data_IF_021958605975
#
_entry.id   IF_021958605975
#
_cell.length_a   1.000
_cell.length_b   1.000
_cell.length_c   1.000
_cell.angle_alpha   90.00
_cell.angle_beta   90.00
_cell.angle_gamma   90.00
#
_symmetry.space_group_name_H-M   'P 1'
#
loop_
_entity.id
_entity.type
_entity.pdbx_description
1 polymer ?
#
# COMPACT_ATOMS: atom_id res chain seq x y z
N UNK A 1 -14.52 8.12 -36.98
CA UNK A 1 -14.12 7.45 -35.99
C UNK A 1 -14.63 8.43 -34.04
N UNK A 2 -15.28 7.53 -33.69
CA UNK A 2 -15.73 8.12 -32.49
C UNK A 2 -14.90 9.11 -31.69
N UNK A 3 -14.73 10.21 -31.51
CA UNK A 3 -13.75 11.55 -30.68
C UNK A 3 -14.54 11.10 -29.67
N UNK A 4 -13.84 10.54 -28.66
CA UNK A 4 -13.84 10.49 -27.07
C UNK A 4 -13.53 11.78 -26.16
N UNK A 5 -14.49 12.22 -25.72
CA UNK A 5 -14.38 13.24 -24.80
C UNK A 5 -12.88 13.75 -23.89
N UNK A 6 -12.22 14.59 -23.90
CA UNK A 6 -11.20 15.02 -23.03
C UNK A 6 -11.41 14.61 -21.54
N UNK A 7 -10.83 13.72 -21.29
CA UNK A 7 -11.04 12.91 -19.95
C UNK A 7 -9.60 13.70 -18.88
N UNK A 8 -8.70 14.47 -19.51
CA UNK A 8 -7.85 14.90 -18.41
C UNK A 8 -8.13 15.57 -17.15
N UNK A 9 -9.07 16.24 -16.87
CA UNK A 9 -9.37 16.67 -15.85
C UNK A 9 -10.33 16.11 -14.88
N UNK A 10 -10.54 14.47 -15.68
CA UNK A 10 -10.99 14.02 -14.31
C UNK A 10 -10.23 13.11 -13.91
N UNK A 11 -9.37 12.59 -14.92
CA UNK A 11 -7.92 11.91 -14.10
C UNK A 11 -7.83 12.98 -13.03
N UNK A 12 -6.98 14.00 -13.61
CA UNK A 12 -6.61 14.88 -12.32
C UNK A 12 -6.90 15.41 -11.09
N UNK A 13 -8.19 14.71 -11.03
CA UNK A 13 -9.53 14.21 -9.54
C UNK A 13 -8.82 13.27 -9.04
N UNK A 14 -8.33 11.95 -9.41
CA UNK A 14 -7.97 10.75 -8.64
C UNK A 14 -6.27 10.76 -8.79
N UNK A 15 -5.96 11.50 -9.20
CA UNK A 15 -4.37 11.39 -9.53
C UNK A 15 -3.79 11.60 -7.72
N UNK A 16 -4.07 12.23 -6.87
CA UNK A 16 -3.71 12.34 -5.74
C UNK A 16 -3.41 10.61 -5.01
N UNK A 17 -5.05 10.03 -5.24
CA UNK A 17 -5.16 8.88 -4.82
C UNK A 17 -4.55 7.75 -5.84
N UNK A 18 -3.76 7.59 -6.53
CA UNK A 18 -3.20 7.01 -7.50
C UNK A 18 -1.26 7.12 -7.00
N UNK A 19 -1.24 8.82 -7.20
CA UNK A 19 0.34 8.57 -6.74
C UNK A 19 0.99 8.30 -5.32
N UNK A 20 -0.32 8.41 -4.59
CA UNK A 20 0.07 8.10 -3.07
C UNK A 20 0.11 6.64 -2.75
N UNK A 21 -0.73 5.80 -3.70
CA UNK A 21 -0.50 4.07 -3.52
C UNK A 21 0.68 3.86 -4.12
N UNK A 22 1.08 4.49 -5.85
CA UNK A 22 2.30 4.46 -6.18
C UNK A 22 3.67 4.57 -5.52
N UNK A 23 3.62 5.81 -4.92
CA UNK A 23 4.43 5.71 -3.84
C UNK A 23 4.50 4.67 -2.69
N UNK A 24 3.53 4.43 -1.92
CA UNK A 24 3.62 3.14 -1.49
C UNK A 24 4.27 1.77 -1.83
N UNK A 25 3.80 1.07 -3.09
CA UNK A 25 4.29 0.60 -3.90
C UNK A 25 6.09 0.66 -4.12
N UNK A 26 6.58 1.81 -4.61
CA UNK A 26 7.78 2.18 -5.46
C UNK A 26 8.61 1.83 -3.88
N UNK A 27 8.49 2.81 -2.57
CA UNK A 27 9.43 3.06 -2.22
C UNK A 27 8.90 2.69 -0.10
N UNK A 28 7.26 2.67 -0.46
CA UNK A 28 6.53 2.91 1.18
C UNK A 28 6.90 1.71 1.53
N UNK A 29 6.81 0.64 1.16
CA UNK A 29 6.55 -0.61 1.47
C UNK A 29 8.10 -1.13 2.15
N UNK A 30 9.05 -0.82 1.63
CA UNK A 30 10.57 -0.86 1.80
C UNK A 30 10.60 -0.60 2.87
N UNK A 31 10.68 1.22 3.25
CA UNK A 31 10.92 1.90 4.13
C UNK A 31 9.77 1.43 5.59
N UNK A 32 8.35 1.12 5.28
CA UNK A 32 7.33 0.31 6.26
C UNK A 32 8.39 -0.62 6.61
N UNK A 33 8.76 -1.97 5.78
CA UNK A 33 9.32 -3.19 6.14
C UNK A 33 10.74 -3.12 6.91
N UNK A 34 11.81 -2.09 6.84
CA UNK A 34 12.63 -1.60 7.24
C UNK A 34 12.34 -1.10 8.47
N UNK A 35 11.43 -0.20 8.72
CA UNK A 35 10.70 0.23 10.16
C UNK A 35 10.90 -0.86 10.94
N UNK A 36 10.17 -2.34 10.71
CA UNK A 36 10.32 -3.44 11.80
C UNK A 36 11.29 -3.53 12.36
N UNK A 37 11.26 -4.19 13.80
CA UNK A 37 12.79 -4.03 14.65
C UNK A 37 13.36 -5.23 14.41
N UNK A 38 14.01 -5.56 13.79
CA UNK A 38 14.68 -7.52 14.00
C UNK A 38 14.49 -7.90 15.21
N UNK A 39 13.72 -9.20 15.05
CA UNK A 39 13.58 -10.33 15.46
C UNK A 39 14.73 -10.67 16.45
N UNK A 40 15.69 -10.67 17.38
CA UNK A 40 17.34 -11.77 17.66
C UNK A 40 16.78 -12.64 18.60
N UNK A 41 17.02 -14.01 18.11
CA UNK A 41 17.17 -15.25 19.01
C UNK A 41 18.30 -15.74 19.38
N UNK A 42 18.61 -16.12 20.12
CA UNK A 42 20.22 -16.04 21.36
C UNK A 42 19.36 -18.10 21.43
N UNK A 43 20.32 -18.93 21.32
CA UNK A 43 20.92 -20.06 22.12
C UNK A 43 21.68 -19.97 23.19
N UNK A 44 20.80 -20.50 24.13
CA UNK A 44 21.32 -20.59 25.25
C UNK A 44 22.32 -21.88 25.61
N UNK A 45 22.98 -22.56 24.87
CA UNK A 45 23.84 -23.66 24.87
C UNK A 45 25.07 -23.55 24.11
N UNK A 46 24.68 -22.70 22.73
CA UNK A 46 25.77 -22.46 21.56
C UNK A 46 26.04 -21.34 21.62
N UNK A 47 25.26 -20.60 22.15
CA UNK A 47 25.74 -18.81 22.33
C UNK A 47 25.74 -18.35 20.79
N UNK A 48 24.93 -18.56 20.54
CA UNK A 48 24.95 -18.32 18.32
C UNK A 48 23.32 -17.44 18.83
N UNK A 49 24.02 -15.75 18.11
CA UNK A 49 22.42 -15.53 17.83
C UNK A 49 22.11 -15.56 16.49
N UNK A 50 21.11 -15.63 16.06
CA UNK A 50 19.80 -15.52 14.84
C UNK A 50 19.73 -14.33 14.92
N UNK A 51 19.32 -13.52 13.89
CA UNK A 51 18.81 -12.06 13.62
C UNK A 51 18.22 -12.54 12.15
N UNK A 52 16.54 -12.25 12.01
CA UNK A 52 15.62 -12.07 11.17
C UNK A 52 15.18 -10.85 11.33
N UNK A 53 15.26 -10.25 9.64
CA UNK A 53 14.72 -9.13 9.21
C UNK A 53 14.43 -9.39 7.79
N UNK A 54 12.92 -8.29 7.49
CA UNK A 54 12.66 -8.51 6.18
C UNK A 54 13.36 -7.39 5.40
N UNK A 55 13.41 -7.90 4.21
CA UNK A 55 13.97 -7.34 2.92
C UNK A 55 13.55 -7.33 1.71
N UNK A 56 13.68 -6.58 0.55
CA UNK A 56 13.09 -6.54 -0.60
C UNK A 56 11.37 -6.69 -0.84
N UNK A 57 10.57 -6.55 -0.65
CA UNK A 57 9.46 -6.04 -0.29
C UNK A 57 9.01 -6.08 -2.00
N UNK A 58 7.82 -6.90 -2.37
CA UNK A 58 7.50 -7.10 -3.92
C UNK A 58 6.44 -6.96 -3.90
N UNK A 59 5.27 -5.70 -4.81
CA UNK A 59 3.94 -6.39 -5.10
C UNK A 59 3.79 -6.72 -6.27
N UNK A 60 3.28 -8.04 -6.95
CA UNK A 60 3.01 -8.76 -8.21
C UNK A 60 1.87 -8.23 -8.65
N UNK A 61 1.77 -7.46 -10.07
CA UNK A 61 0.01 -7.85 -10.75
C UNK A 61 -1.02 -8.78 -10.06
N UNK A 62 -2.34 -8.37 -10.02
CA UNK A 62 -3.14 -9.34 -9.74
C UNK A 62 -3.32 -10.35 -10.77
N UNK A 63 -2.89 -11.81 -10.71
CA UNK A 63 -2.69 -12.96 -11.12
C UNK A 63 -3.96 -14.23 -10.96
N UNK A 64 -4.64 -14.94 -12.25
CA UNK A 64 -5.73 -15.81 -12.12
C UNK A 64 -4.99 -16.97 -10.99
N UNK A 65 -5.69 -17.42 -9.97
CA UNK A 65 -5.37 -18.59 -9.04
C UNK A 65 -5.37 -19.84 -10.46
N UNK A 66 -4.48 -20.30 -11.06
CA UNK A 66 -3.60 -21.80 -11.72
C UNK A 66 -3.27 -22.76 -11.48
N UNK A 67 -3.64 -23.82 -10.90
CA UNK A 67 -3.38 -24.77 -10.23
C UNK A 67 -2.14 -25.62 -11.66
N UNK A 68 -1.81 -25.62 -12.56
CA UNK A 68 -1.18 -25.47 -13.97
C UNK A 68 -1.50 -24.83 -14.95
N UNK A 69 -0.05 -23.93 -15.60
CA UNK A 69 -0.27 -22.80 -16.36
C UNK A 69 0.52 -22.23 -16.41
N UNK A 70 0.73 -20.58 -17.52
CA UNK A 70 1.23 -19.83 -17.43
C UNK A 70 0.41 -18.65 -15.98
N UNK A 71 0.38 -17.67 -15.66
CA UNK A 71 -0.54 -16.84 -15.12
C UNK A 71 -1.06 -16.10 -15.50
N UNK A 72 -1.91 -16.43 -15.90
CA UNK A 72 -3.25 -15.21 -16.60
C UNK A 72 -3.45 -14.21 -15.77
N UNK A 73 -3.49 -12.95 -16.58
CA UNK A 73 -3.93 -11.83 -15.83
C UNK A 73 -5.45 -11.74 -15.29
N UNK A 74 -5.66 -11.40 -14.41
CA UNK A 74 -6.65 -11.07 -13.30
C UNK A 74 -7.42 -9.64 -13.30
N UNK A 75 -8.70 -9.46 -14.71
CA UNK A 75 -8.78 -7.87 -14.51
C UNK A 75 -10.05 -7.77 -13.60
N UNK A 76 -10.08 -6.42 -13.27
CA UNK A 76 -10.89 -5.72 -12.71
C UNK A 76 -12.60 -6.08 -12.10
N UNK A 77 -13.18 -6.20 -13.78
CA UNK A 77 -14.44 -6.77 -14.35
C UNK A 77 -14.67 -7.82 -13.73
N UNK A 78 -13.67 -8.74 -13.84
CA UNK A 78 -13.53 -10.42 -13.29
C UNK A 78 -13.82 -10.33 -11.79
N UNK A 79 -13.57 -9.34 -10.88
CA UNK A 79 -13.28 -9.39 -9.83
C UNK A 79 -14.53 -8.78 -9.34
N UNK A 80 -15.35 -7.89 -9.72
CA UNK A 80 -16.85 -7.54 -10.13
C UNK A 80 -17.78 -8.53 -9.56
N UNK A 81 -17.49 -9.48 -11.21
CA UNK A 81 -18.52 -10.38 -11.56
C UNK A 81 -18.37 -11.68 -10.76
N UNK A 82 -17.20 -12.41 -9.79
CA UNK A 82 -16.56 -13.29 -9.04
C UNK A 82 -17.29 -13.12 -7.42
N UNK A 83 -16.96 -11.46 -7.17
CA UNK A 83 -17.12 -11.37 -5.78
C UNK A 83 -16.04 -11.60 -5.14
N UNK A 84 -14.97 -11.35 -5.94
CA UNK A 84 -13.28 -11.38 -5.40
C UNK A 84 -13.09 -10.24 -5.06
N UNK A 85 -11.72 -9.94 -4.70
CA UNK A 85 -10.98 -8.82 -4.36
C UNK A 85 -9.89 -9.03 -5.69
N UNK A 86 -9.78 -7.74 -5.97
CA UNK A 86 -8.40 -7.25 -6.63
C UNK A 86 -7.38 -7.08 -6.08
N UNK A 87 -6.82 -8.23 -5.84
CA UNK A 87 -5.19 -8.19 -4.96
C UNK A 87 -4.11 -9.20 -5.83
N UNK A 88 -2.65 -9.17 -5.89
CA UNK A 88 -1.52 -9.10 -6.20
C UNK A 88 -0.74 -10.32 -5.12
N UNK A 89 -0.10 -11.05 -5.75
CA UNK A 89 0.69 -11.54 -4.52
C UNK A 89 1.46 -10.82 -4.03
N UNK A 90 1.37 -10.43 -2.56
CA UNK A 90 3.08 -9.59 -1.76
C UNK A 90 3.62 -10.89 -1.57
N UNK A 91 4.97 -10.49 -2.01
CA UNK A 91 6.18 -11.29 -1.65
C UNK A 91 7.46 -10.57 -0.50
N UNK A 92 8.09 -11.11 -0.21
CA UNK A 92 9.34 -10.46 0.52
C UNK A 92 10.44 -11.32 1.10
N UNK A 93 11.36 -10.45 1.13
CA UNK A 93 13.08 -11.54 1.48
C UNK A 93 12.59 -11.58 2.95
N UNK A 94 12.80 -12.62 3.54
CA UNK A 94 13.12 -13.14 4.70
C UNK A 94 14.58 -13.24 5.40
N UNK A 95 15.18 -12.25 5.79
CA UNK A 95 16.89 -12.28 5.91
C UNK A 95 17.56 -12.93 7.19
N UNK A 96 18.04 -14.09 7.02
CA UNK A 96 18.45 -14.51 8.14
C UNK A 96 20.00 -14.65 8.59
N UNK A 97 20.48 -14.26 9.75
CA UNK A 97 21.87 -13.84 10.17
C UNK A 97 22.49 -14.46 11.09
N UNK A 98 22.84 -15.05 11.35
CA UNK A 98 23.79 -15.85 12.30
C UNK A 98 25.12 -15.27 12.76
N UNK A 99 25.24 -15.02 13.92
CA UNK A 99 25.89 -13.39 14.85
C UNK A 99 26.15 -12.91 13.47
N UNK A 100 27.43 -12.64 13.33
CA UNK A 100 27.76 -11.44 12.36
C UNK A 100 28.12 -12.18 10.68
N UNK A 101 28.05 -13.24 10.67
CA UNK A 101 27.64 -13.86 9.20
C UNK A 101 27.19 -13.47 7.56
N UNK A 102 27.30 -14.34 6.90
CA UNK A 102 26.58 -14.05 5.89
C UNK A 102 24.84 -13.90 6.08
N UNK A 103 24.29 -13.54 5.16
CA UNK A 103 22.77 -13.02 5.31
C UNK A 103 22.24 -14.46 3.91
N UNK A 104 21.87 -15.05 4.89
CA UNK A 104 21.07 -16.25 3.98
C UNK A 104 19.24 -15.58 3.61
N UNK A 105 18.96 -15.57 2.46
CA UNK A 105 17.80 -14.85 2.33
C UNK A 105 17.03 -15.92 1.59
N UNK A 106 15.75 -15.64 2.18
CA UNK A 106 14.66 -16.68 1.28
C UNK A 106 13.51 -16.01 0.97
N UNK A 107 12.57 -15.72 0.05
CA UNK A 107 12.05 -15.62 -0.82
C UNK A 107 10.24 -15.68 -0.13
N UNK A 108 9.50 -15.69 0.66
CA UNK A 108 8.07 -15.69 1.31
C UNK A 108 7.17 -14.81 1.04
N UNK A 109 6.11 -15.76 0.63
CA UNK A 109 4.61 -15.19 0.24
C UNK A 109 3.85 -15.11 1.57
N UNK A 110 4.06 -12.99 1.64
CA UNK A 110 2.75 -12.62 2.81
C UNK A 110 1.62 -12.78 2.26
N UNK A 111 1.28 -13.57 1.29
CA UNK A 111 -0.34 -13.19 1.49
C UNK A 111 -0.84 -12.09 0.52
N UNK A 112 -1.90 -11.79 -0.21
CA UNK A 112 -2.51 -11.12 -1.33
C UNK A 112 -2.69 -9.76 -0.62
N UNK A 113 -2.49 -8.84 -1.62
CA UNK A 113 -2.24 -7.00 -1.21
C UNK A 113 -3.25 -6.36 -1.65
N UNK A 114 -4.09 -6.00 -1.49
CA UNK A 114 -4.81 -4.95 -2.77
C UNK A 114 -4.65 -3.92 -3.54
N UNK A 115 -4.66 -4.26 -4.75
CA UNK A 115 -4.22 -3.39 -5.83
C UNK A 115 -5.24 -2.40 -6.51
N UNK A 116 -4.67 -1.32 -6.43
CA UNK A 116 -5.37 -0.30 -6.50
C UNK A 116 -5.71 -0.12 -8.13
N UNK A 117 -7.22 0.38 -8.65
CA UNK A 117 -7.11 0.54 -9.89
C UNK A 117 -6.74 1.79 -10.28
N UNK A 118 -6.10 1.41 -12.06
CA UNK A 118 -4.69 2.76 -12.28
C UNK A 118 -4.06 2.72 -11.93
N UNK A 119 -3.36 2.19 -10.86
CA UNK A 119 -1.91 2.46 -9.98
C UNK A 119 -1.09 1.49 -11.02
N UNK A 120 0.38 1.39 -10.92
CA UNK A 120 1.49 1.02 -11.49
C UNK A 120 1.55 -0.55 -11.67
N UNK A 121 0.77 -1.44 -10.36
CA UNK A 121 0.81 -2.46 -10.30
C UNK A 121 -0.53 -3.18 -11.48
N UNK A 122 -2.00 -1.83 -11.41
CA UNK A 122 -2.74 -2.85 -12.16
C UNK A 122 -2.85 -2.39 -13.56
N UNK A 123 -3.14 -3.50 -13.82
CA UNK A 123 -3.62 -4.25 -15.79
C UNK A 123 -3.90 -2.95 -16.14
N UNK A 124 -4.94 -1.74 -15.86
CA UNK A 124 -5.57 -0.79 -16.27
C UNK A 124 -4.68 0.57 -16.49
N UNK A 125 -3.31 0.77 -15.73
CA UNK A 125 -2.94 1.91 -15.81
C UNK A 125 -2.82 2.69 -17.23
N UNK A 126 -2.56 2.54 -18.22
CA UNK A 126 -1.95 3.38 -19.87
C UNK A 126 -2.95 2.57 -20.42
N UNK A 127 -4.46 1.52 -20.26
CA UNK A 127 -5.31 1.56 -20.51
C UNK A 127 -6.43 2.93 -21.89
N UNK A 128 -6.07 2.76 -23.12
CA UNK A 128 -6.70 3.81 -23.28
C UNK A 128 -8.20 3.10 -23.40
N UNK A 129 -9.09 4.41 -23.52
CA UNK A 129 -10.44 4.15 -23.87
C UNK A 129 -10.82 2.97 -24.52
N UNK A 130 -10.42 2.67 -25.62
CA UNK A 130 -11.02 1.59 -26.71
C UNK A 130 -10.42 0.13 -25.74
N UNK A 131 -9.17 0.26 -25.15
CA UNK A 131 -8.88 -0.97 -24.72
C UNK A 131 -9.58 -1.23 -23.31
N UNK A 132 -10.02 -0.02 -22.55
CA UNK A 132 -11.35 -0.12 -21.43
C UNK A 132 -12.21 -1.04 -22.12
N UNK A 133 -12.67 -0.36 -22.64
CA UNK A 133 -13.93 -1.61 -23.33
C UNK A 133 -13.96 -2.36 -24.04
N UNK A 134 -12.77 -2.85 -24.40
CA UNK A 134 -12.27 -4.32 -24.88
C UNK A 134 -12.07 -5.31 -23.53
N UNK A 135 -11.69 -4.30 -22.42
CA UNK A 135 -11.55 -4.95 -21.09
C UNK A 135 -13.26 -5.03 -20.69
N UNK A 136 -13.88 -5.04 -20.81
CA UNK A 136 -15.39 -4.80 -20.43
C UNK A 136 -15.64 -3.59 -19.15
N UNK A 137 -14.37 -2.85 -19.33
CA UNK A 137 -14.68 -1.30 -18.33
C UNK A 137 -15.11 -0.11 -19.43
N UNK A 138 -15.33 0.73 -18.04
CA UNK A 138 -16.07 2.31 -18.67
C UNK A 138 -14.79 2.82 -19.64
N UNK A 139 -14.98 3.45 -21.03
CA UNK A 139 -14.28 4.62 -21.25
C UNK A 139 -13.56 5.43 -20.25
N UNK A 140 -14.53 5.82 -19.98
CA UNK A 140 -13.76 6.78 -18.70
C UNK A 140 -13.43 6.34 -17.19
N UNK A 141 -13.15 5.11 -16.69
CA UNK A 141 -12.67 4.57 -16.31
C UNK A 141 -10.97 5.35 -15.24
N UNK A 142 -11.00 5.79 -14.17
CA UNK A 142 -10.42 6.72 -13.66
C UNK A 142 -9.43 6.40 -12.48
N UNK A 143 -10.35 4.91 -11.87
CA UNK A 143 -9.43 4.47 -10.78
C UNK A 143 -9.50 5.43 -9.54
N UNK A 144 -8.39 5.02 -8.84
CA UNK A 144 -7.70 5.73 -7.39
C UNK A 144 -9.19 4.91 -6.35
N UNK A 145 -9.50 3.46 -6.95
CA UNK A 145 -10.27 2.98 -5.70
C UNK A 145 -9.68 1.62 -5.80
N UNK A 146 -10.34 0.44 -4.64
CA UNK A 146 -10.03 -0.92 -4.42
C UNK A 146 -11.23 -1.83 -5.03
N UNK A 147 -11.11 -2.97 -5.33
CA UNK A 147 -12.28 -4.06 -5.37
C UNK A 147 -12.19 -5.07 -4.40
N UNK A 148 -12.61 -4.77 -3.10
CA UNK A 148 -12.72 -5.95 -1.89
C UNK A 148 -14.16 -7.14 -1.51
N UNK A 149 -14.18 -8.18 -2.27
CA UNK A 149 -15.04 -9.07 -1.79
C UNK A 149 -16.16 -8.80 -3.25
N UNK A 150 -15.78 -7.96 -4.33
CA UNK A 150 -16.80 -7.44 -5.49
C UNK A 150 -17.11 -6.14 -5.18
N UNK A 151 -16.91 -5.63 -4.01
CA UNK A 151 -17.06 -3.99 -3.81
C UNK A 151 -16.65 -3.27 -3.85
N UNK A 152 -16.61 -1.86 -4.47
CA UNK A 152 -15.49 -0.79 -4.48
C UNK A 152 -15.92 -0.24 -3.45
N UNK A 153 -14.38 0.58 -3.12
CA UNK A 153 -13.68 0.92 -1.81
C UNK A 153 -13.26 1.55 -1.88
N UNK A 154 -12.73 3.16 -1.57
CA UNK A 154 -12.11 4.33 -1.38
C UNK A 154 -11.95 4.34 -0.44
N UNK A 155 -10.46 4.41 0.18
CA UNK A 155 -10.01 5.03 1.47
C UNK A 155 -10.04 6.66 1.45
N UNK A 156 -10.94 7.46 1.84
CA UNK A 156 -11.29 8.81 1.99
C UNK A 156 -10.00 9.47 2.51
N UNK A 157 -9.83 10.53 2.07
CA UNK A 157 -8.80 11.64 2.36
C UNK A 157 -9.34 12.15 4.04
N UNK A 158 -8.08 12.48 4.79
CA UNK A 158 -8.83 13.09 6.11
C UNK A 158 -8.33 14.51 6.21
N UNK A 159 -8.35 15.26 6.94
CA UNK A 159 -7.45 16.56 7.16
C UNK A 159 -6.64 16.21 8.20
N UNK A 160 -5.67 16.47 8.70
CA UNK A 160 -4.54 16.31 9.52
C UNK A 160 -3.95 17.37 9.94
N UNK A 161 -3.43 17.66 11.54
CA UNK A 161 -2.56 18.50 11.92
C UNK A 161 -1.25 18.78 10.70
N UNK A 162 -0.68 19.82 10.45
CA UNK A 162 0.38 19.83 9.91
C UNK A 162 1.71 18.77 10.17
N UNK A 163 2.56 18.10 9.46
CA UNK A 163 3.52 17.19 10.15
C UNK A 163 4.45 18.12 10.46
N UNK A 164 5.44 18.15 11.79
CA UNK A 164 6.78 18.71 11.48
C UNK A 164 6.78 19.75 11.57
N UNK A 165 5.54 20.40 12.39
CA UNK A 165 5.57 22.09 12.58
C UNK A 165 4.54 22.04 13.98
N UNK A 166 5.71 22.47 15.24
CA UNK A 166 4.96 23.28 16.69
C UNK A 166 4.22 24.34 16.29
N UNK A 167 2.64 23.52 17.16
CA UNK A 167 1.34 24.78 16.66
C UNK A 167 1.26 25.08 18.18
N UNK A 168 0.85 26.11 18.85
CA UNK A 168 0.37 26.71 19.82
C UNK A 168 -1.24 26.28 19.83
N UNK A 169 -1.91 25.86 20.96
CA UNK A 169 -3.09 25.73 21.40
C UNK A 169 -3.70 26.21 22.50
N UNK A 170 -5.01 26.56 22.40
CA UNK A 170 -5.97 27.00 23.39
C UNK A 170 -6.81 26.32 23.34
N UNK A 171 -6.92 25.36 24.47
CA UNK A 171 -8.17 24.20 24.73
C UNK A 171 -8.00 23.69 26.57
N UNK A 172 -9.32 24.00 26.86
CA UNK A 172 -10.10 23.29 27.94
C UNK A 172 -9.57 22.27 28.32
N UNK A 173 -9.75 21.02 27.29
CA UNK A 173 -9.64 19.73 27.51
C UNK A 173 -7.94 19.65 28.24
N UNK A 174 -7.16 20.47 28.08
CA UNK A 174 -5.66 20.34 28.64
C UNK A 174 -5.32 20.67 30.14
N UNK A 175 -6.34 21.64 30.23
CA UNK A 175 -6.64 21.90 31.75
C UNK A 175 -7.86 21.07 32.58
N UNK A 176 -8.30 20.12 32.18
CA UNK A 176 -8.90 19.21 32.45
C UNK A 176 -8.12 17.91 32.74
N UNK A 177 -7.08 17.74 32.42
CA UNK A 177 -5.94 16.73 32.33
C UNK A 177 -5.75 16.32 33.82
N UNK A 178 -4.62 17.25 34.78
CA UNK A 178 -4.46 17.45 36.00
C UNK A 178 -4.88 18.49 36.42
N UNK A 179 -5.15 18.41 37.92
CA UNK A 179 -4.62 19.85 38.69
C UNK A 179 -3.01 20.78 38.56
N UNK A 180 -3.31 21.94 38.40
CA UNK A 180 -1.92 22.92 38.08
C UNK A 180 -1.27 22.90 36.52
N UNK A 181 -2.78 22.49 35.51
CA UNK A 181 -2.10 22.79 34.52
C UNK A 181 -2.92 23.48 33.67
N UNK A 182 -2.40 24.49 32.81
CA UNK A 182 -2.80 25.59 32.05
C UNK A 182 -4.08 24.99 30.61
N UNK A 183 -4.62 25.96 29.99
CA UNK A 183 -5.59 25.53 29.12
C UNK A 183 -4.84 25.58 27.49
N UNK A 184 -3.41 26.25 27.96
CA UNK A 184 -2.23 26.40 26.70
C UNK A 184 -1.22 25.15 26.43
N UNK A 185 -1.07 24.98 25.52
CA UNK A 185 -0.34 23.98 24.92
C UNK A 185 0.54 24.16 23.83
N UNK A 186 1.85 24.03 23.44
CA UNK A 186 2.38 23.48 22.47
C UNK A 186 2.60 22.25 21.57
N UNK A 187 1.88 21.72 20.24
CA UNK A 187 1.54 20.20 19.91
C UNK A 187 2.54 20.29 18.77
N UNK A 188 3.23 19.07 18.82
CA UNK A 188 3.60 18.84 17.01
C UNK A 188 3.65 17.48 17.37
N UNK A 189 3.08 17.36 15.79
CA UNK A 189 2.39 16.19 15.38
C UNK A 189 4.00 15.64 14.18
N UNK A 190 4.54 14.48 15.05
CA UNK A 190 6.17 14.26 14.39
C UNK A 190 5.51 13.02 13.00
N UNK A 191 6.23 13.31 12.35
CA UNK A 191 6.03 12.23 10.97
C UNK A 191 7.68 11.56 10.52
N UNK A 192 7.62 10.17 10.48
CA UNK A 192 9.13 10.19 9.81
C UNK A 192 9.07 10.32 8.30
N UNK A 193 9.97 10.28 7.75
CA UNK A 193 10.64 10.24 6.31
C UNK A 193 10.16 9.03 5.94
#
# INVERSE_FOLDING_TARGET
MAKYPDFEPLKELFQHHIDSYNHLIESGLETTLSGIKPIEVRDTFTNKKLRIYFGKPELHPPQKDQKRGSAKPLYPYECRQAKISYSGAFVADVCFQYNDGPVIRERFHLGQFPVMLKSNVCHLKNASPRTLVSHREEPAEMGGYFILNGLERLIRLVIMPKRNYPMSMVRNSFRARREGYSDKAVVIRCVRE
#
